data_IF_563295547376
#
_entry.id   IF_563295547376
#
_cell.length_a   1.000
_cell.length_b   1.000
_cell.length_c   1.000
_cell.angle_alpha   90.00
_cell.angle_beta   90.00
_cell.angle_gamma   90.00
#
_symmetry.space_group_name_H-M   'P 1'
#
loop_
_entity.id
_entity.type
_entity.pdbx_description
1 polymer ?
#
# COMPACT_ATOMS: atom_id res chain seq x y z
N UNK A 1 -22.53 -19.09 12.75
CA UNK A 1 -21.43 -19.56 13.47
C UNK A 1 -20.42 -19.07 12.26
N UNK A 2 -19.43 -18.54 12.45
CA UNK A 2 -18.01 -18.60 11.96
C UNK A 2 -17.24 -17.92 12.80
N UNK A 3 -16.56 -18.01 13.82
CA UNK A 3 -15.39 -17.35 14.52
C UNK A 3 -14.37 -17.09 13.33
N UNK A 4 -14.41 -15.71 13.43
CA UNK A 4 -13.20 -15.08 12.50
C UNK A 4 -11.75 -15.74 12.42
N UNK A 5 -11.73 -16.83 11.98
CA UNK A 5 -10.11 -17.33 11.45
C UNK A 5 -9.40 -16.72 11.50
N UNK A 6 -8.68 -16.14 13.02
CA UNK A 6 -7.54 -15.38 12.46
C UNK A 6 -6.54 -15.52 11.79
N UNK A 7 -6.49 -15.21 10.84
CA UNK A 7 -5.08 -15.91 9.72
C UNK A 7 -3.80 -15.27 10.63
N UNK A 8 -3.01 -16.24 10.92
CA UNK A 8 -1.88 -16.60 11.84
C UNK A 8 -0.61 -15.74 10.83
N UNK A 9 0.73 -15.15 11.38
CA UNK A 9 1.71 -14.90 10.22
C UNK A 9 2.04 -16.17 9.34
N UNK A 10 1.98 -17.43 10.01
CA UNK A 10 2.43 -18.54 9.38
C UNK A 10 1.77 -18.64 8.45
N UNK A 11 0.66 -18.36 7.97
CA UNK A 11 -0.70 -18.38 7.07
C UNK A 11 0.03 -17.66 5.67
N UNK A 12 0.59 -16.73 5.77
CA UNK A 12 0.99 -15.64 4.85
C UNK A 12 2.45 -16.03 3.98
N UNK A 13 2.17 -15.89 3.08
CA UNK A 13 2.54 -16.86 1.44
C UNK A 13 2.91 -15.95 0.37
N UNK A 14 2.40 -14.24 0.70
CA UNK A 14 2.36 -13.60 -0.29
C UNK A 14 2.28 -12.20 0.06
N UNK A 15 2.93 -11.72 0.37
CA UNK A 15 3.21 -10.10 0.44
C UNK A 15 3.29 -8.87 -0.71
N UNK A 16 1.92 -8.17 -0.68
CA UNK A 16 2.04 -6.96 -1.79
C UNK A 16 2.12 -5.82 -1.28
N UNK A 17 3.49 -4.92 -1.85
CA UNK A 17 3.48 -3.63 -1.27
C UNK A 17 2.78 -2.70 -2.03
N UNK A 18 1.97 -1.72 -1.35
CA UNK A 18 1.15 -1.06 -1.89
C UNK A 18 1.37 0.29 -1.29
N UNK A 19 2.23 1.09 -2.28
CA UNK A 19 2.51 2.49 -1.17
C UNK A 19 1.36 3.40 -2.24
N UNK A 20 1.23 4.50 -1.24
CA UNK A 20 0.49 5.35 -1.29
C UNK A 20 1.37 6.89 -1.28
N UNK A 21 1.05 7.73 -1.71
CA UNK A 21 1.74 9.04 -2.43
C UNK A 21 2.91 8.92 -2.32
N UNK A 22 3.99 9.62 -3.44
CA UNK A 22 4.91 9.83 -3.68
C UNK A 22 5.88 10.95 -2.98
N UNK A 23 7.54 10.45 -2.48
CA UNK A 23 8.55 12.05 -2.44
C UNK A 23 9.11 11.94 -3.37
N UNK A 24 8.84 11.88 -4.71
CA UNK A 24 9.50 12.71 -5.92
C UNK A 24 8.74 13.72 -6.08
N UNK A 25 9.54 14.87 -5.67
CA UNK A 25 9.45 16.16 -6.16
C UNK A 25 9.36 16.79 -7.80
N UNK A 26 10.10 15.83 -8.67
CA UNK A 26 10.01 16.42 -9.67
C UNK A 26 8.75 15.70 -11.20
N UNK A 27 8.23 14.36 -9.60
CA UNK A 27 6.95 14.30 -10.74
C UNK A 27 5.79 14.19 -9.41
N UNK A 28 5.58 15.06 -8.78
CA UNK A 28 4.12 14.90 -8.02
C UNK A 28 2.93 14.22 -8.44
N UNK A 29 2.55 13.28 -8.00
CA UNK A 29 1.34 12.50 -7.92
C UNK A 29 0.47 13.44 -8.58
N UNK A 30 -0.70 12.94 -9.71
CA UNK A 30 -1.39 13.35 -9.34
C UNK A 30 -3.01 12.66 -9.05
N UNK A 31 -3.94 13.13 -8.91
CA UNK A 31 -4.93 12.85 -7.57
C UNK A 31 -5.80 11.47 -8.28
N UNK A 32 -5.80 11.28 -9.69
CA UNK A 32 -6.31 10.20 -10.00
C UNK A 32 -5.13 8.98 -9.53
N UNK A 33 -3.92 9.52 -9.72
CA UNK A 33 -3.11 7.93 -9.48
C UNK A 33 -2.93 7.79 -7.80
N UNK A 34 -3.68 8.65 -6.71
CA UNK A 34 -3.63 8.41 -5.27
C UNK A 34 -4.67 8.14 -5.04
N UNK A 35 -5.49 8.00 -6.30
CA UNK A 35 -7.19 7.34 -6.08
C UNK A 35 -6.44 6.11 -6.26
N UNK A 36 -6.38 5.36 -7.51
CA UNK A 36 -5.83 4.17 -7.82
C UNK A 36 -4.82 3.33 -6.92
N UNK A 37 -3.96 4.12 -6.25
CA UNK A 37 -3.38 3.44 -5.00
C UNK A 37 -4.14 3.34 -3.54
N UNK A 38 -4.86 3.96 -3.90
CA UNK A 38 -6.41 4.03 -2.19
C UNK A 38 -6.65 2.72 -3.10
N UNK A 39 -7.61 2.90 -3.93
CA UNK A 39 -8.32 1.66 -4.99
C UNK A 39 -7.36 0.38 -4.88
N UNK A 40 -6.01 0.48 -5.09
CA UNK A 40 -5.42 -1.16 -4.68
C UNK A 40 -5.06 -1.48 -3.66
N UNK A 41 -4.83 -0.49 -2.40
CA UNK A 41 -5.10 -0.85 -1.02
C UNK A 41 -6.74 -0.93 -0.35
N UNK A 42 -7.64 -0.88 -0.74
CA UNK A 42 -8.87 -0.90 -0.63
C UNK A 42 -9.52 -2.61 -1.33
N UNK A 43 -8.71 -2.67 -2.57
CA UNK A 43 -9.38 -4.11 -2.94
C UNK A 43 -8.28 -5.55 -2.14
N UNK A 44 -6.92 -5.05 -2.19
CA UNK A 44 -6.20 -5.60 -1.08
C UNK A 44 -6.98 -6.43 0.16
N UNK A 45 -7.65 -5.38 0.67
CA UNK A 45 -8.42 -5.28 2.37
C UNK A 45 -9.51 -5.94 2.02
N UNK A 46 -10.41 -5.82 0.64
CA UNK A 46 -12.02 -6.13 0.86
C UNK A 46 -12.45 -7.62 -0.32
N UNK A 47 -11.33 -7.90 -1.03
CA UNK A 47 -11.34 -8.48 -2.02
C UNK A 47 -10.88 -10.15 -1.62
N UNK A 48 -11.10 -10.95 -2.43
CA UNK A 48 -10.48 -12.55 -1.90
C UNK A 48 -9.40 -12.66 -2.44
N UNK A 49 -8.08 -13.44 -2.26
CA UNK A 49 -8.40 -13.58 -0.72
C UNK A 49 -7.88 -12.29 -0.06
N UNK A 50 -8.70 -12.46 0.98
CA UNK A 50 -8.44 -11.05 2.11
C UNK A 50 -7.07 -11.07 2.28
N UNK A 51 -5.98 -9.99 2.17
CA UNK A 51 -5.30 -9.42 2.78
C UNK A 51 -5.43 -8.55 4.31
N UNK A 52 -4.25 -8.79 4.96
CA UNK A 52 -3.64 -8.36 6.52
C UNK A 52 -3.21 -7.46 6.13
N UNK A 53 -2.72 -5.88 7.07
CA UNK A 53 -1.86 -5.09 7.40
C UNK A 53 -0.42 -5.93 7.96
N UNK A 54 0.55 -6.23 7.25
CA UNK A 54 1.25 -6.59 8.10
C UNK A 54 2.01 -5.53 8.98
N UNK A 55 2.28 -4.59 8.37
CA UNK A 55 3.27 -3.75 8.66
C UNK A 55 2.94 -2.10 7.62
N UNK A 56 3.45 -1.27 8.11
CA UNK A 56 3.52 0.34 7.42
C UNK A 56 5.14 0.62 6.97
N UNK A 57 5.43 0.93 6.46
CA UNK A 57 6.57 1.81 5.63
C UNK A 57 6.80 3.05 5.73
N UNK A 58 6.93 4.72 6.74
CA UNK A 58 6.69 5.51 6.16
C UNK A 58 8.27 6.34 5.54
N UNK A 59 7.71 6.80 4.43
CA UNK A 59 8.80 7.55 3.99
C UNK A 59 8.34 9.07 3.90
N UNK A 60 9.19 9.89 4.55
CA UNK A 60 8.59 11.37 4.65
C UNK A 60 9.98 11.96 3.47
N UNK A 61 9.88 12.68 2.60
CA UNK A 61 11.09 13.54 1.51
C UNK A 61 10.74 14.97 2.21
N UNK A 62 11.56 16.07 2.42
CA UNK A 62 11.67 17.29 2.51
C UNK A 62 12.64 18.27 1.93
N UNK A 63 11.92 19.45 1.14
CA UNK A 63 12.62 18.94 0.06
C UNK A 63 12.68 21.07 -0.39
N UNK A 64 13.75 21.60 -0.06
CA UNK A 64 13.76 23.38 -0.42
C UNK A 64 13.92 23.66 -1.85
N UNK A 65 12.97 24.59 -1.95
CA UNK A 65 12.42 24.61 -3.03
C UNK A 65 12.79 26.22 -3.04
N UNK A 66 14.14 26.98 -3.07
CA UNK A 66 14.37 28.64 -2.77
C UNK A 66 13.86 28.94 -1.41
N UNK A 67 12.78 29.55 -0.87
CA UNK A 67 12.10 29.92 -0.04
C UNK A 67 11.54 29.14 0.87
N UNK A 68 10.39 28.30 -0.32
CA UNK A 68 9.45 27.19 0.45
C UNK A 68 10.44 26.18 0.62
N UNK A 69 9.51 25.40 1.74
CA UNK A 69 10.00 23.62 2.41
C UNK A 69 8.79 22.93 1.50
N UNK A 70 8.83 21.97 0.96
CA UNK A 70 7.77 21.35 0.59
C UNK A 70 8.25 19.96 1.76
N UNK A 71 7.22 19.47 1.84
CA UNK A 71 7.13 17.96 3.14
C UNK A 71 6.19 16.98 2.05
N UNK A 72 6.84 15.92 1.43
CA UNK A 72 5.82 15.29 0.83
C UNK A 72 6.25 14.42 1.71
N UNK A 73 5.29 12.90 1.81
CA UNK A 73 4.59 11.56 2.44
C UNK A 73 4.23 10.47 1.22
N UNK A 74 4.79 9.22 1.45
CA UNK A 74 4.66 8.03 1.08
C UNK A 74 4.59 7.01 2.30
N UNK A 75 3.37 6.55 2.40
CA UNK A 75 3.48 5.57 3.17
C UNK A 75 3.41 3.86 2.30
N UNK A 76 4.21 2.52 2.65
CA UNK A 76 4.08 1.55 1.78
C UNK A 76 3.49 0.85 2.75
N UNK A 77 2.46 0.03 2.59
CA UNK A 77 1.48 -0.89 3.37
C UNK A 77 2.05 -2.28 2.99
N UNK A 78 2.19 -3.29 3.85
CA UNK A 78 2.87 -4.64 3.51
C UNK A 78 1.72 -5.23 3.78
N UNK A 79 1.23 -5.78 2.65
CA UNK A 79 -0.18 -6.76 3.13
C UNK A 79 -0.33 -7.56 2.75
N UNK A 80 -0.18 -9.00 3.62
CA UNK A 80 0.18 -10.40 3.46
C UNK A 80 -1.00 -10.98 3.09
N UNK A 81 -1.28 -11.99 2.10
CA UNK A 81 -2.03 -12.73 1.50
C UNK A 81 -1.44 -14.22 2.09
N UNK A 82 -2.64 -15.26 2.06
CA UNK A 82 -2.44 -16.96 2.27
C UNK A 82 -2.05 -17.20 1.14
N UNK A 83 -2.56 -16.57 0.03
CA UNK A 83 -1.63 -16.65 -1.52
C UNK A 83 -1.86 -16.10 -2.59
N UNK A 84 -1.49 -16.03 -3.90
CA UNK A 84 -1.41 -14.30 -4.31
C UNK A 84 -2.68 -14.48 -5.41
N UNK A 85 -3.45 -13.21 -4.75
CA UNK A 85 -4.67 -12.85 -5.67
C UNK A 85 -4.44 -13.40 -6.87
N UNK A 86 -6.09 -13.79 -7.78
CA UNK A 86 -5.25 -13.93 -8.98
C UNK A 86 -5.89 -12.84 -9.94
N UNK A 87 -6.16 -11.73 -9.50
CA UNK A 87 -6.34 -10.31 -10.04
C UNK A 87 -5.19 -9.61 -10.04
N UNK A 88 -4.02 -9.97 -9.43
CA UNK A 88 -2.71 -9.66 -9.46
C UNK A 88 -1.69 -10.50 -10.36
N UNK A 89 -2.48 -9.79 -11.75
CA UNK A 89 -1.25 -9.91 -12.81
C UNK A 89 -0.19 -9.45 -12.50
N UNK A 90 1.28 -10.55 -12.88
CA UNK A 90 2.34 -9.90 -12.47
C UNK A 90 2.66 -8.87 -14.03
N UNK A 91 2.83 -7.49 -13.38
CA UNK A 91 3.65 -6.91 -14.45
C UNK A 91 4.68 -7.27 -13.82
#
# INVERSE_FOLDING_TARGET
MNRDEKTTLSDIHYIKLVPIGSVNPNNPLSDESKLAQAELLNRCLNEYPKGIILGKDVTIGTYQIGEHQLVMEKITYHVGFKRKPAWETSE
#
